data_IF_435387307338
#
_entry.id   IF_435387307338
#
_cell.length_a   1.000
_cell.length_b   1.000
_cell.length_c   1.000
_cell.angle_alpha   90.00
_cell.angle_beta   90.00
_cell.angle_gamma   90.00
#
_symmetry.space_group_name_H-M   'P 1'
#
loop_
_entity.id
_entity.type
_entity.pdbx_description
1 polymer ?
#
# COMPACT_ATOMS: atom_id res chain seq x y z
N UNK A 1 -3.47 -13.45 -8.89
CA UNK A 1 -4.64 -11.85 -9.35
C UNK A 1 -5.02 -11.58 -8.38
N UNK A 2 -5.09 -10.49 -7.21
CA UNK A 2 -5.47 -10.29 -5.62
C UNK A 2 -7.03 -10.19 -5.93
N UNK A 3 -7.70 -10.59 -5.20
CA UNK A 3 -9.04 -10.05 -4.90
C UNK A 3 -9.70 -8.72 -4.33
N UNK A 4 -9.70 -7.71 -4.68
CA UNK A 4 -9.84 -6.64 -3.60
C UNK A 4 -11.00 -6.63 -2.58
N UNK A 5 -11.97 -7.62 -2.90
CA UNK A 5 -12.85 -8.52 -1.87
C UNK A 5 -12.81 -8.97 -0.72
N UNK A 6 -11.27 -9.41 -0.86
CA UNK A 6 -10.60 -10.31 0.42
C UNK A 6 -9.90 -8.94 1.26
N UNK A 7 -9.26 -8.79 0.32
CA UNK A 7 -7.98 -7.49 0.70
C UNK A 7 -9.01 -6.20 1.34
N UNK A 8 -9.80 -5.81 0.87
CA UNK A 8 -10.28 -4.02 1.28
C UNK A 8 -10.34 -4.58 2.99
N UNK A 9 -9.86 -3.01 2.96
CA UNK A 9 -10.11 -2.56 4.91
C UNK A 9 -8.70 -3.31 5.02
N UNK A 10 -7.89 -4.17 4.61
CA UNK A 10 -6.34 -4.46 5.26
C UNK A 10 -5.47 -3.71 5.89
N UNK A 11 -4.86 -3.59 7.06
CA UNK A 11 -4.15 -2.21 7.07
C UNK A 11 -2.71 -3.08 6.47
N UNK A 12 -2.40 -1.77 6.18
CA UNK A 12 -0.87 -2.54 5.43
C UNK A 12 0.22 -1.16 5.73
N UNK A 13 1.42 -2.09 6.21
CA UNK A 13 2.40 -1.39 7.03
C UNK A 13 3.87 -2.37 6.42
N UNK A 14 4.96 -1.62 6.96
CA UNK A 14 6.39 -2.06 6.16
C UNK A 14 6.74 -3.05 6.83
N UNK A 15 7.45 -3.71 6.63
CA UNK A 15 8.48 -4.72 7.56
C UNK A 15 9.53 -4.08 8.97
N UNK A 16 9.47 -2.53 8.89
CA UNK A 16 9.79 -1.61 9.75
C UNK A 16 8.29 -1.11 11.16
N UNK A 17 7.16 -1.99 10.60
CA UNK A 17 6.15 -1.63 10.90
C UNK A 17 5.58 0.03 10.97
N UNK A 18 6.03 0.84 9.88
CA UNK A 18 5.57 1.91 8.92
C UNK A 18 3.87 1.51 9.04
N UNK A 19 2.86 2.13 9.47
CA UNK A 19 1.44 2.43 8.96
C UNK A 19 1.77 3.32 7.76
N UNK A 20 1.13 2.61 6.27
CA UNK A 20 1.02 3.23 5.00
C UNK A 20 -0.65 3.63 4.92
N UNK A 21 -1.33 2.99 5.05
CA UNK A 21 -2.88 3.01 5.08
C UNK A 21 -3.43 1.68 5.04
N UNK A 22 -4.77 2.19 4.61
CA UNK A 22 -5.91 0.65 4.28
C UNK A 22 -5.89 0.35 3.32
N UNK A 23 -5.93 -1.05 2.80
CA UNK A 23 -6.08 -1.38 1.23
C UNK A 23 -7.60 -0.69 0.90
N UNK A 24 -7.75 -0.28 -0.04
CA UNK A 24 -8.71 0.27 -0.68
C UNK A 24 -8.88 -0.10 -2.17
N UNK A 25 -8.29 -0.51 -2.53
CA UNK A 25 -8.59 -1.02 -4.31
C UNK A 25 -7.40 -1.99 -4.93
N UNK A 26 -7.49 -2.97 -6.05
CA UNK A 26 -6.22 -3.26 -6.50
C UNK A 26 -6.62 -3.38 -8.02
N UNK A 27 -5.77 -2.62 -8.70
CA UNK A 27 -5.89 -2.55 -10.00
C UNK A 27 -4.67 -3.46 -11.14
N UNK A 28 -5.21 -3.84 -11.50
CA UNK A 28 -4.55 -5.02 -12.33
C UNK A 28 -3.99 -4.31 -13.80
N UNK A 29 -2.53 -4.62 -13.51
CA UNK A 29 -1.71 -3.98 -14.98
C UNK A 29 -1.69 -4.72 -15.94
N UNK A 30 -1.93 -6.33 -15.93
CA UNK A 30 -1.29 -7.25 -16.86
C UNK A 30 0.26 -7.62 -16.50
N UNK A 31 0.72 -7.02 -15.98
CA UNK A 31 1.81 -8.06 -15.56
C UNK A 31 1.71 -8.14 -13.91
N UNK A 32 1.84 -7.64 -13.03
CA UNK A 32 1.63 -7.34 -11.76
C UNK A 32 0.49 -6.43 -11.22
N UNK A 33 -0.32 -6.78 -10.42
CA UNK A 33 -1.42 -6.02 -9.53
C UNK A 33 -1.20 -4.89 -8.80
N UNK A 34 -1.77 -3.63 -8.42
CA UNK A 34 -1.48 -2.32 -8.12
C UNK A 34 -2.13 -2.58 -6.90
N UNK A 35 -1.63 -2.60 -5.80
CA UNK A 35 -2.36 -2.18 -4.22
C UNK A 35 -2.96 -0.70 -4.37
N UNK A 36 -3.96 -0.17 -3.78
CA UNK A 36 -3.91 1.21 -3.66
C UNK A 36 -4.36 1.07 -2.34
N UNK A 37 -3.45 1.86 -1.28
CA UNK A 37 -3.55 1.59 -0.08
C UNK A 37 -3.68 3.32 0.54
N UNK A 38 -4.47 3.62 0.89
CA UNK A 38 -4.97 5.38 1.47
C UNK A 38 -5.11 5.73 2.82
N UNK A 39 -4.82 6.57 3.07
CA UNK A 39 -4.70 7.16 4.60
C UNK A 39 -5.71 8.87 4.54
N UNK A 40 -5.89 9.04 5.11
CA UNK A 40 -6.86 10.40 5.48
C UNK A 40 -6.05 11.34 5.00
N UNK A 41 -4.51 11.51 4.41
CA UNK A 41 -3.41 12.41 3.81
C UNK A 41 -3.10 12.15 2.12
N UNK A 42 -2.94 10.94 2.24
CA UNK A 42 -2.07 10.14 0.91
C UNK A 42 -2.95 9.12 0.31
N UNK A 43 -2.24 8.88 -1.13
CA UNK A 43 -3.34 7.61 -1.50
C UNK A 43 -1.19 6.82 -1.93
N UNK A 44 -0.64 5.50 -1.80
CA UNK A 44 0.20 4.91 -2.20
C UNK A 44 -0.16 3.95 -2.95
N UNK A 45 0.24 3.85 -4.48
CA UNK A 45 0.15 2.85 -5.27
C UNK A 45 1.31 1.76 -5.00
N UNK A 46 1.16 0.30 -4.50
CA UNK A 46 2.14 -0.62 -3.91
C UNK A 46 1.65 -1.71 -5.18
N UNK A 47 3.18 -1.93 -5.58
CA UNK A 47 2.92 -2.97 -7.29
C UNK A 47 3.61 -4.57 -6.18
N UNK A 48 2.15 -5.45 -6.46
CA UNK A 48 2.04 -5.83 -6.04
C UNK A 48 2.79 -7.79 -6.29
N UNK A 49 4.32 -7.33 -6.30
CA UNK A 49 5.34 -8.44 -6.63
C UNK A 49 5.35 -9.32 -5.16
N UNK A 50 6.03 -9.89 -5.62
CA UNK A 50 6.62 -10.74 -4.75
C UNK A 50 7.58 -10.57 -3.53
N UNK A 51 8.56 -9.60 -4.39
CA UNK A 51 10.00 -8.99 -3.59
C UNK A 51 9.21 -7.38 -2.45
N UNK A 52 8.01 -7.41 -3.00
CA UNK A 52 7.59 -6.02 -2.52
C UNK A 52 6.59 -6.83 -0.95
N UNK A 53 5.15 -7.80 -1.48
CA UNK A 53 4.53 -7.89 -0.71
C UNK A 53 5.25 -9.25 0.05
N UNK A 54 5.33 -8.99 1.40
CA UNK A 54 5.94 -10.02 1.96
C UNK A 54 5.32 -10.73 3.43
N UNK A 55 4.06 -10.58 3.39
CA UNK A 55 3.27 -11.22 4.25
C UNK A 55 1.31 -10.47 3.61
N UNK A 56 0.46 -11.68 3.59
CA UNK A 56 -1.06 -11.02 3.56
C UNK A 56 -1.24 -12.31 4.80
N UNK A 57 -2.28 -11.39 5.78
CA UNK A 57 -3.22 -12.14 6.50
C UNK A 57 -4.77 -11.45 6.13
N UNK A 58 -5.14 -12.29 5.66
CA UNK A 58 -6.85 -12.27 5.23
C UNK A 58 -7.29 -12.33 6.47
N UNK A 59 -7.01 -13.24 7.87
CA UNK A 59 -7.91 -13.37 8.62
C UNK A 59 -7.61 -11.59 9.51
N UNK A 60 -6.54 -11.47 9.87
CA UNK A 60 -6.12 -10.14 10.42
C UNK A 60 -6.18 -9.06 9.91
N UNK A 61 -6.62 -9.23 8.79
CA UNK A 61 -6.82 -7.99 7.85
C UNK A 61 -5.15 -7.14 7.89
N UNK A 62 -4.42 -7.85 7.27
CA UNK A 62 -2.96 -7.51 7.66
C UNK A 62 -2.10 -7.74 6.18
N UNK A 63 -1.35 -6.84 6.09
CA UNK A 63 -0.44 -6.64 4.98
C UNK A 63 1.24 -5.88 5.40
N UNK A 64 2.06 -6.68 5.11
CA UNK A 64 3.50 -6.72 4.98
C UNK A 64 3.94 -6.41 4.19
N UNK A 65 4.49 -5.30 4.06
CA UNK A 65 5.10 -4.78 2.63
C UNK A 65 6.42 -4.24 3.16
N UNK A 66 7.20 -4.18 1.70
CA UNK A 66 9.00 -3.77 1.70
C UNK A 66 8.71 -3.30 0.44
N UNK A 67 8.54 -1.96 0.21
CA UNK A 67 8.73 -1.23 -0.42
C UNK A 67 9.77 -0.54 -1.50
N UNK A 68 10.16 -0.86 -2.76
CA UNK A 68 11.81 -0.76 -3.10
C UNK A 68 12.20 1.01 -2.58
N UNK A 69 13.73 1.22 -2.26
CA UNK A 69 13.86 2.53 -2.05
C UNK A 69 13.11 3.69 -2.95
N UNK A 70 13.05 5.05 -2.17
CA UNK A 70 12.85 6.16 -2.82
C UNK A 70 10.94 5.92 -3.34
N UNK A 71 10.25 4.61 -3.37
CA UNK A 71 8.88 4.24 -3.88
C UNK A 71 8.41 5.50 -2.87
N UNK A 72 8.40 5.44 -1.66
CA UNK A 72 7.68 6.10 -0.28
C UNK A 72 7.88 7.83 -0.51
N UNK A 73 8.83 7.95 -0.73
CA UNK A 73 9.15 9.02 -1.32
C UNK A 73 8.28 9.96 -2.12
N UNK A 74 7.68 9.78 -3.18
CA UNK A 74 6.99 9.80 -4.49
C UNK A 74 5.54 10.14 -3.65
N UNK A 75 5.22 9.88 -2.21
CA UNK A 75 4.20 9.87 -2.48
C UNK A 75 3.58 10.54 -0.57
N UNK A 76 5.28 10.96 -0.08
CA UNK A 76 4.99 11.62 1.27
C UNK A 76 5.06 13.13 1.13
N UNK A 77 5.04 13.53 -0.23
CA UNK A 77 4.99 15.11 -0.51
C UNK A 77 6.34 15.50 -0.25
N UNK A 78 6.73 16.57 -0.72
CA UNK A 78 8.10 17.62 0.03
C UNK A 78 7.39 17.98 1.04
N UNK A 79 8.38 17.70 2.49
CA UNK A 79 8.77 18.09 3.69
C UNK A 79 7.70 19.86 3.63
N UNK A 80 6.99 19.68 4.46
CA UNK A 80 5.89 20.99 4.59
C UNK A 80 4.89 21.58 3.44
N UNK A 81 4.78 20.59 2.51
CA UNK A 81 3.33 20.72 2.09
C UNK A 81 2.26 20.44 2.36
N UNK A 82 1.78 20.66 3.46
CA UNK A 82 0.13 20.80 4.18
C UNK A 82 -0.51 21.26 3.19
N UNK A 83 -0.91 19.96 2.57
CA UNK A 83 -2.17 20.23 1.61
C UNK A 83 -3.12 21.56 1.91
N UNK A 84 -3.38 22.78 1.48
CA UNK A 84 -4.65 23.20 1.89
C UNK A 84 -5.67 22.97 1.12
N UNK A 85 -6.72 22.15 2.02
CA UNK A 85 -8.14 21.75 1.20
C UNK A 85 -8.66 22.88 0.01
#
# INVERSE_FOLDING_TARGET
MWKVSELAGSRVETTDGMFLGLLTDVIPTGANDVFVVRDEDREVLIPALKTVVVEVSIQDKKIVVKPPPGLLEIYAGPPGSGNPR
#
